data_IF_711877901633
#
_entry.id   IF_711877901633
#
_cell.length_a   1.000
_cell.length_b   1.000
_cell.length_c   1.000
_cell.angle_alpha   90.00
_cell.angle_beta   90.00
_cell.angle_gamma   90.00
#
_symmetry.space_group_name_H-M   'P 1'
#
loop_
_entity.id
_entity.type
_entity.pdbx_description
1 polymer ?
#
# COMPACT_ATOMS: atom_id res chain seq x y z
N UNK A 1 -17.91 -78.58 4.22
CA UNK A 1 -18.71 -78.70 4.05
C UNK A 1 -19.32 -77.67 3.01
N UNK A 2 -19.22 -78.43 1.52
CA UNK A 2 -19.58 -77.60 0.13
C UNK A 2 -21.55 -77.54 0.88
N UNK A 3 -22.00 -76.48 0.86
CA UNK A 3 -23.61 -75.92 0.58
C UNK A 3 -23.92 -75.70 -0.79
N UNK A 4 -24.48 -76.46 -1.31
CA UNK A 4 -24.67 -76.29 -2.79
C UNK A 4 -26.39 -75.19 -2.69
N UNK A 5 -26.29 -74.10 -2.87
CA UNK A 5 -27.66 -73.83 -3.14
C UNK A 5 -27.88 -73.20 -4.42
N UNK A 6 -28.69 -74.71 -5.14
CA UNK A 6 -29.10 -74.02 -6.28
C UNK A 6 -29.98 -73.46 -6.43
N UNK A 7 -30.87 -72.27 -7.25
CA UNK A 7 -31.42 -71.82 -7.27
C UNK A 7 -32.79 -72.41 -7.88
N UNK A 8 -33.74 -73.01 -6.78
CA UNK A 8 -34.70 -73.75 -7.10
C UNK A 8 -36.10 -73.16 -7.67
N UNK A 9 -36.67 -73.57 -8.83
CA UNK A 9 -37.99 -73.16 -8.83
C UNK A 9 -38.35 -71.90 -10.10
N UNK A 10 -37.70 -72.21 -11.38
CA UNK A 10 -38.48 -71.81 -12.77
C UNK A 10 -39.46 -72.68 -12.98
N UNK A 11 -40.14 -72.12 -12.64
CA UNK A 11 -41.17 -73.13 -12.99
C UNK A 11 -41.74 -72.94 -14.37
N UNK A 12 -41.51 -73.86 -14.99
CA UNK A 12 -41.28 -73.82 -16.73
C UNK A 12 -42.81 -73.96 -17.18
N UNK A 13 -43.30 -73.19 -17.79
CA UNK A 13 -44.90 -72.85 -17.89
C UNK A 13 -44.55 -73.58 -19.34
N UNK A 14 -44.78 -74.85 -20.07
CA UNK A 14 -44.96 -75.66 -20.91
C UNK A 14 -46.73 -75.07 -21.25
N UNK A 15 -46.06 -74.61 -22.04
CA UNK A 15 -47.88 -74.48 -22.96
C UNK A 15 -48.06 -75.14 -24.16
N UNK A 16 -48.48 -76.08 -24.16
CA UNK A 16 -49.01 -76.98 -25.36
C UNK A 16 -50.12 -76.66 -26.10
N UNK A 17 -49.22 -76.29 -27.34
CA UNK A 17 -49.92 -75.44 -28.30
C UNK A 17 -50.86 -76.64 -29.67
N UNK A 18 -51.72 -76.98 -30.04
CA UNK A 18 -52.03 -77.40 -30.95
C UNK A 18 -51.48 -77.90 -32.24
N UNK A 19 -50.82 -78.96 -32.91
CA UNK A 19 -49.65 -78.47 -34.22
C UNK A 19 -50.50 -77.69 -35.13
N UNK A 20 -52.34 -77.57 -35.03
CA UNK A 20 -52.73 -76.55 -36.48
C UNK A 20 -52.62 -75.36 -36.24
N UNK A 21 -52.81 -74.98 -34.89
CA UNK A 21 -52.86 -73.44 -34.11
C UNK A 21 -51.09 -73.12 -34.43
N UNK A 22 -50.25 -73.26 -34.35
CA UNK A 22 -49.01 -73.24 -34.50
C UNK A 22 -48.67 -71.87 -35.12
N UNK A 23 -49.13 -71.84 -35.80
CA UNK A 23 -48.89 -70.67 -37.06
C UNK A 23 -49.83 -69.64 -36.76
N UNK A 24 -50.81 -69.69 -36.12
CA UNK A 24 -51.30 -68.11 -35.72
C UNK A 24 -51.02 -67.59 -34.15
N UNK A 25 -50.80 -68.77 -33.22
CA UNK A 25 -49.64 -68.04 -32.01
C UNK A 25 -48.59 -67.65 -32.32
N UNK A 26 -47.89 -68.14 -33.29
CA UNK A 26 -46.14 -67.74 -33.88
C UNK A 26 -46.77 -66.07 -34.80
N UNK A 27 -47.39 -65.97 -35.20
CA UNK A 27 -47.76 -64.70 -35.83
C UNK A 27 -48.63 -63.53 -34.82
N UNK A 28 -49.22 -64.18 -33.42
CA UNK A 28 -49.54 -63.35 -32.44
C UNK A 28 -48.72 -63.23 -31.36
N UNK A 29 -47.74 -63.90 -31.17
CA UNK A 29 -46.78 -64.03 -30.62
C UNK A 29 -45.85 -62.48 -31.57
N UNK A 30 -45.14 -62.58 -32.30
CA UNK A 30 -44.24 -62.58 -32.97
C UNK A 30 -44.85 -60.33 -33.22
N UNK A 31 -46.24 -60.70 -33.59
CA UNK A 31 -46.56 -59.37 -33.42
C UNK A 31 -47.15 -58.80 -31.73
N UNK A 32 -47.31 -59.23 -31.30
CA UNK A 32 -47.11 -58.82 -29.59
C UNK A 32 -45.69 -58.29 -28.87
N UNK A 33 -44.61 -59.26 -29.36
CA UNK A 33 -43.39 -58.82 -29.02
C UNK A 33 -42.35 -57.91 -29.86
N UNK A 34 -43.24 -57.33 -30.75
CA UNK A 34 -42.79 -56.28 -31.98
C UNK A 34 -43.51 -54.89 -31.07
N UNK A 35 -45.02 -55.28 -31.04
CA UNK A 35 -45.94 -54.17 -30.23
C UNK A 35 -45.21 -53.20 -29.08
N UNK A 36 -44.58 -54.66 -27.98
CA UNK A 36 -44.49 -54.53 -26.95
C UNK A 36 -42.91 -53.76 -27.12
N UNK A 37 -42.04 -54.21 -27.87
CA UNK A 37 -40.56 -53.76 -27.94
C UNK A 37 -40.97 -51.97 -28.76
N UNK A 38 -41.85 -51.80 -29.73
CA UNK A 38 -42.49 -50.47 -29.74
C UNK A 38 -42.50 -49.58 -28.63
N UNK A 39 -43.77 -49.78 -28.08
CA UNK A 39 -44.30 -49.14 -27.05
C UNK A 39 -43.22 -49.46 -25.72
N UNK A 40 -42.27 -49.97 -25.00
CA UNK A 40 -41.28 -49.91 -24.56
C UNK A 40 -39.84 -48.73 -25.18
N UNK A 41 -40.02 -48.83 -26.58
CA UNK A 41 -38.90 -47.45 -26.87
C UNK A 41 -39.81 -46.39 -26.97
N UNK A 42 -40.83 -46.71 -27.30
CA UNK A 42 -41.77 -45.06 -27.53
C UNK A 42 -41.49 -44.40 -26.15
N UNK A 43 -41.93 -45.64 -24.57
CA UNK A 43 -41.82 -44.72 -23.40
C UNK A 43 -40.38 -44.84 -23.01
N UNK A 44 -39.55 -45.12 -23.18
CA UNK A 44 -37.79 -45.23 -23.18
C UNK A 44 -37.62 -43.49 -23.34
N UNK A 45 -38.14 -43.78 -24.79
CA UNK A 45 -37.41 -42.31 -25.35
C UNK A 45 -37.90 -40.77 -24.68
N UNK A 46 -39.83 -40.85 -24.12
CA UNK A 46 -40.40 -40.10 -23.97
C UNK A 46 -39.84 -39.82 -22.14
N UNK A 47 -39.56 -40.59 -21.43
CA UNK A 47 -38.92 -40.92 -20.48
C UNK A 47 -37.84 -40.19 -19.85
N UNK A 48 -36.87 -40.28 -21.37
CA UNK A 48 -35.45 -39.98 -21.74
C UNK A 48 -35.57 -38.00 -22.34
N UNK A 49 -36.66 -37.87 -22.99
CA UNK A 49 -36.56 -36.41 -22.96
C UNK A 49 -37.13 -35.30 -21.85
N UNK A 50 -37.99 -36.24 -20.82
CA UNK A 50 -38.38 -35.63 -19.47
C UNK A 50 -37.82 -35.80 -18.46
N UNK A 51 -36.49 -36.34 -18.70
CA UNK A 51 -35.37 -36.13 -17.58
C UNK A 51 -34.52 -35.42 -18.30
N UNK A 52 -33.86 -34.81 -19.93
CA UNK A 52 -33.10 -34.45 -20.05
C UNK A 52 -33.96 -33.18 -20.22
N UNK A 53 -35.18 -33.01 -20.02
CA UNK A 53 -35.82 -31.57 -19.93
C UNK A 53 -35.96 -31.29 -18.28
N UNK A 54 -36.31 -31.76 -17.20
CA UNK A 54 -35.91 -32.11 -16.15
C UNK A 54 -34.57 -31.61 -15.35
N UNK A 55 -33.54 -32.23 -16.13
CA UNK A 55 -31.74 -31.86 -15.62
C UNK A 55 -31.81 -30.44 -16.22
N UNK A 56 -32.38 -30.02 -17.60
CA UNK A 56 -31.99 -29.04 -18.01
C UNK A 56 -32.67 -27.56 -17.30
N UNK A 57 -33.51 -27.65 -16.92
CA UNK A 57 -34.49 -26.67 -15.82
C UNK A 57 -33.71 -26.54 -14.82
N UNK A 58 -33.29 -27.51 -14.03
CA UNK A 58 -32.39 -27.87 -12.82
C UNK A 58 -31.32 -27.40 -13.11
N UNK A 59 -30.53 -27.14 -13.71
CA UNK A 59 -29.15 -26.73 -14.41
C UNK A 59 -29.41 -25.21 -14.23
N UNK A 60 -30.00 -24.93 -14.96
CA UNK A 60 -30.47 -23.04 -15.17
C UNK A 60 -30.76 -22.44 -14.19
N UNK A 61 -31.40 -22.82 -12.89
CA UNK A 61 -32.04 -22.78 -11.77
C UNK A 61 -30.41 -22.64 -10.86
N UNK A 62 -30.26 -23.75 -10.71
CA UNK A 62 -28.75 -24.15 -10.23
C UNK A 62 -27.70 -23.38 -10.73
N UNK A 63 -27.56 -23.34 -11.82
CA UNK A 63 -26.54 -21.82 -12.40
C UNK A 63 -26.93 -20.78 -11.89
N UNK A 64 -27.69 -20.67 -12.20
CA UNK A 64 -28.35 -18.87 -11.89
C UNK A 64 -28.06 -18.62 -10.55
N UNK A 65 -28.40 -19.58 -9.99
CA UNK A 65 -28.79 -18.75 -8.15
C UNK A 65 -26.82 -18.97 -7.44
N UNK A 66 -26.20 -19.87 -8.05
CA UNK A 66 -24.21 -20.05 -8.15
C UNK A 66 -23.69 -18.97 -8.51
N UNK A 67 -24.34 -18.44 -9.87
CA UNK A 67 -23.79 -17.03 -10.40
C UNK A 67 -23.80 -16.18 -9.92
N UNK A 68 -24.79 -15.83 -8.84
CA UNK A 68 -25.22 -14.72 -8.67
C UNK A 68 -24.76 -13.83 -7.45
N UNK A 69 -23.61 -14.55 -6.63
CA UNK A 69 -22.93 -13.68 -6.06
C UNK A 69 -21.73 -13.06 -7.25
N UNK A 70 -21.21 -14.03 -7.44
CA UNK A 70 -19.99 -13.55 -8.70
C UNK A 70 -20.28 -12.16 -9.17
N UNK A 71 -21.69 -12.51 -9.62
CA UNK A 71 -22.23 -10.87 -10.51
C UNK A 71 -22.34 -9.72 -9.43
N UNK A 72 -22.98 -9.51 -8.51
CA UNK A 72 -22.59 -8.92 -7.09
C UNK A 72 -21.60 -8.38 -7.11
N UNK A 73 -20.60 -9.11 -7.06
CA UNK A 73 -19.32 -8.81 -6.54
C UNK A 73 -18.82 -7.89 -7.89
N UNK A 74 -18.87 -8.73 -9.06
CA UNK A 74 -18.42 -8.06 -10.77
C UNK A 74 -18.87 -6.58 -10.36
N UNK A 75 -20.36 -6.45 -10.45
CA UNK A 75 -20.97 -5.12 -9.86
C UNK A 75 -20.56 -3.92 -9.20
N UNK A 76 -20.16 -4.76 -8.09
CA UNK A 76 -19.83 -3.91 -7.12
C UNK A 76 -18.38 -3.57 -7.37
N UNK A 77 -17.34 -4.40 -7.49
CA UNK A 77 -15.97 -3.98 -8.56
C UNK A 77 -16.26 -2.52 -9.45
N UNK A 78 -16.96 -2.65 -10.14
CA UNK A 78 -17.01 -1.48 -11.21
C UNK A 78 -17.48 -0.56 -10.66
N UNK A 79 -18.68 -0.44 -9.53
CA UNK A 79 -19.25 0.97 -9.44
C UNK A 79 -18.17 1.49 -8.05
N UNK A 80 -16.70 0.89 -7.76
CA UNK A 80 -16.11 1.04 -6.69
C UNK A 80 -15.24 2.50 -7.15
N UNK A 81 -15.27 3.65 -6.24
CA UNK A 81 -14.81 4.91 -6.51
C UNK A 81 -13.93 5.34 -5.34
N UNK A 82 -12.85 6.44 -5.59
CA UNK A 82 -12.70 6.89 -4.49
C UNK A 82 -13.35 7.17 -2.64
N UNK A 83 -14.62 7.93 -3.54
CA UNK A 83 -15.52 8.21 -2.49
C UNK A 83 -16.76 7.46 -2.30
N UNK A 84 -16.51 5.84 -2.15
CA UNK A 84 -17.06 4.98 -1.93
C UNK A 84 -16.70 3.95 -1.48
N UNK A 85 -15.54 3.93 -0.98
CA UNK A 85 -14.98 2.48 -0.62
C UNK A 85 -15.54 2.05 0.71
N UNK A 86 -15.66 2.94 1.15
CA UNK A 86 -16.71 1.97 2.44
C UNK A 86 -17.87 1.36 2.21
N UNK A 87 -18.90 2.34 1.26
CA UNK A 87 -20.11 1.10 0.77
C UNK A 87 -19.91 0.33 0.28
N UNK A 88 -18.76 0.32 -0.79
CA UNK A 88 -18.25 -1.30 -1.45
C UNK A 88 -17.89 -2.28 -0.88
N UNK A 89 -17.67 -2.57 0.29
CA UNK A 89 -17.44 -3.48 1.25
C UNK A 89 -18.59 -4.48 1.05
N UNK A 90 -17.94 -6.27 1.30
CA UNK A 90 -18.87 -7.06 0.77
C UNK A 90 -18.83 -7.82 1.96
N UNK A 91 -20.16 -8.42 1.64
CA UNK A 91 -20.80 -9.28 3.72
C UNK A 91 -19.80 -10.42 3.44
N UNK A 92 -19.63 -11.31 4.36
CA UNK A 92 -19.02 -12.91 4.34
C UNK A 92 -20.25 -13.73 3.78
N UNK A 93 -19.45 -14.81 2.60
CA UNK A 93 -20.37 -15.42 1.98
C UNK A 93 -20.13 -16.82 2.54
N UNK A 94 -21.31 -17.92 2.85
CA UNK A 94 -21.23 -19.23 3.07
C UNK A 94 -20.67 -19.96 2.22
N UNK A 95 -20.43 -20.05 1.40
CA UNK A 95 -19.29 -20.32 0.26
C UNK A 95 -18.01 -20.08 0.30
N UNK A 96 -16.90 -20.99 0.92
CA UNK A 96 -15.21 -20.70 1.64
C UNK A 96 -14.85 -20.16 0.23
N UNK A 97 -14.35 -20.51 -0.99
CA UNK A 97 -14.27 -19.71 -1.66
C UNK A 97 -14.53 -18.36 -2.23
N UNK A 98 -15.80 -18.20 -1.89
CA UNK A 98 -16.19 -17.12 -2.40
C UNK A 98 -16.21 -16.06 -0.86
N UNK A 99 -16.19 -16.42 0.26
CA UNK A 99 -15.79 -15.78 1.43
C UNK A 99 -14.36 -15.44 1.39
N UNK A 100 -13.52 -16.19 1.00
CA UNK A 100 -11.66 -16.02 0.62
C UNK A 100 -11.77 -15.09 -0.25
N UNK A 101 -12.42 -14.57 -1.32
CA UNK A 101 -12.55 -13.62 -2.00
C UNK A 101 -12.90 -12.67 -1.55
N UNK A 102 -14.15 -12.44 -0.77
CA UNK A 102 -14.74 -11.06 -0.26
C UNK A 102 -13.43 -11.05 1.03
N UNK A 103 -13.09 -11.37 1.44
CA UNK A 103 -12.13 -11.12 2.48
C UNK A 103 -10.86 -10.66 2.22
N UNK A 104 -10.47 -10.89 0.83
CA UNK A 104 -9.24 -10.48 0.11
C UNK A 104 -9.32 -9.09 -0.50
N UNK A 105 -10.70 -9.23 -1.08
CA UNK A 105 -11.36 -7.80 -1.56
C UNK A 105 -11.39 -6.65 -0.63
N UNK A 106 -11.85 -6.59 0.50
CA UNK A 106 -12.49 -6.05 1.42
C UNK A 106 -10.55 -5.88 1.90
N UNK A 107 -9.55 -6.26 2.35
CA UNK A 107 -8.79 -6.00 3.02
C UNK A 107 -7.90 -5.00 1.27
N UNK A 108 -7.98 -5.18 0.27
CA UNK A 108 -7.58 -4.50 -0.65
C UNK A 108 -8.47 -3.39 -0.69
N UNK A 109 -10.30 -3.10 -0.34
CA UNK A 109 -10.33 -1.71 -0.14
C UNK A 109 -10.03 -0.59 0.69
N UNK A 110 -9.88 -1.63 2.15
CA UNK A 110 -9.14 -1.23 3.28
C UNK A 110 -7.77 -0.23 3.22
N UNK A 111 -7.15 -0.81 2.32
CA UNK A 111 -5.17 -0.65 2.02
C UNK A 111 -5.88 0.81 0.63
N UNK A 112 -6.59 0.55 0.11
CA UNK A 112 -6.88 1.79 -0.71
C UNK A 112 -7.66 3.03 -0.20
N UNK A 113 -8.47 2.53 0.80
CA UNK A 113 -9.29 3.56 1.55
C UNK A 113 -8.17 4.24 2.31
N UNK A 114 -7.02 3.92 3.30
CA UNK A 114 -6.00 4.19 3.98
C UNK A 114 -5.34 5.00 3.29
N UNK A 115 -4.73 4.48 1.68
CA UNK A 115 -4.06 5.29 1.04
C UNK A 115 -4.32 6.85 0.40
N UNK A 116 -6.05 6.68 -0.06
CA UNK A 116 -6.57 8.18 -0.32
C UNK A 116 -6.65 8.90 0.78
N UNK A 117 -6.88 8.16 2.23
CA UNK A 117 -7.18 9.21 3.05
C UNK A 117 -5.66 9.93 3.51
N UNK A 118 -4.48 9.54 3.70
CA UNK A 118 -3.27 9.57 3.32
C UNK A 118 -2.44 11.05 2.57
N UNK A 119 -3.38 10.51 1.22
CA UNK A 119 -3.00 11.54 0.04
C UNK A 119 -3.67 12.72 -0.09
N UNK A 120 -5.31 12.68 0.92
CA UNK A 120 -6.07 13.60 0.60
C UNK A 120 -5.72 14.45 1.69
N UNK A 121 -4.86 14.05 2.75
CA UNK A 121 -4.79 14.87 3.96
C UNK A 121 -3.34 15.02 3.80
N UNK A 122 -1.81 14.32 2.62
CA UNK A 122 -0.95 15.10 2.41
C UNK A 122 -1.32 16.27 1.55
N UNK A 123 -2.34 16.37 0.57
CA UNK A 123 -2.56 17.59 -0.26
C UNK A 123 -3.06 18.84 0.01
N UNK A 124 -3.99 18.49 1.19
CA UNK A 124 -5.02 19.43 2.08
C UNK A 124 -3.88 20.43 3.13
N UNK A 125 -3.00 19.47 3.47
CA UNK A 125 -1.88 20.40 4.28
C UNK A 125 -0.83 20.82 3.51
N UNK A 126 -0.24 19.89 2.29
CA UNK A 126 0.65 20.81 1.30
C UNK A 126 -0.39 22.44 0.91
N UNK A 127 -1.58 22.17 0.39
CA UNK A 127 -2.05 23.55 0.29
C UNK A 127 -2.16 24.72 1.24
N UNK A 128 -2.38 23.98 2.67
CA UNK A 128 -2.51 25.11 4.00
C UNK A 128 -1.04 25.67 4.19
N UNK A 129 0.36 24.99 3.72
CA UNK A 129 1.31 25.10 4.27
C UNK A 129 2.02 26.27 2.83
N UNK A 130 1.50 25.94 2.09
CA UNK A 130 1.77 26.50 0.61
C UNK A 130 1.03 28.03 0.93
N UNK A 131 -0.06 28.40 1.43
CA UNK A 131 -1.18 29.15 1.31
C UNK A 131 -0.27 30.23 1.98
N UNK A 132 0.42 30.09 3.51
CA UNK A 132 0.75 30.33 4.80
C UNK A 132 1.80 31.53 4.51
N UNK A 133 2.87 31.30 3.81
CA UNK A 133 4.16 31.74 3.27
C UNK A 133 3.47 33.02 2.55
N UNK A 134 2.69 32.10 0.99
CA UNK A 134 2.50 33.53 0.47
C UNK A 134 1.11 34.57 1.05
N UNK A 135 0.78 34.22 2.11
CA UNK A 135 -0.07 34.98 2.94
C UNK A 135 0.78 36.09 3.31
N UNK A 136 1.77 35.84 4.05
CA UNK A 136 2.90 36.61 4.55
C UNK A 136 3.52 37.64 3.75
N UNK A 137 3.65 36.72 2.72
CA UNK A 137 4.74 37.83 1.65
C UNK A 137 3.14 38.97 0.97
N UNK A 138 1.80 38.74 0.67
CA UNK A 138 1.43 39.43 0.68
C UNK A 138 0.99 40.55 1.38
N UNK A 139 0.81 40.15 2.41
CA UNK A 139 1.10 41.06 3.28
C UNK A 139 1.76 42.11 3.36
N UNK A 140 3.13 42.13 3.30
CA UNK A 140 3.85 42.85 4.02
C UNK A 140 4.29 43.77 2.57
N UNK A 141 4.02 43.19 1.73
CA UNK A 141 3.93 43.94 0.17
C UNK A 141 2.50 45.19 0.36
N UNK A 142 1.39 44.60 0.94
CA UNK A 142 0.45 45.52 1.33
C UNK A 142 0.81 46.55 2.10
N UNK A 143 1.13 45.94 3.28
CA UNK A 143 2.44 47.34 3.97
C UNK A 143 2.85 48.05 4.04
N UNK A 144 4.05 47.27 2.85
CA UNK A 144 4.73 48.50 2.04
C UNK A 144 4.46 49.74 1.25
N UNK A 145 3.27 49.07 0.62
CA UNK A 145 2.40 50.17 -0.18
C UNK A 145 1.67 50.68 0.43
N UNK A 146 1.05 50.63 1.75
CA UNK A 146 0.86 51.59 2.10
C UNK A 146 1.17 52.11 3.08
N UNK A 147 2.51 51.99 3.74
CA UNK A 147 3.09 53.14 4.50
C UNK A 147 4.16 54.05 3.23
N UNK A 148 3.58 55.32 2.89
CA UNK A 148 3.92 56.51 2.42
C UNK A 148 5.23 56.87 2.93
N UNK A 149 6.37 56.36 2.97
CA UNK A 149 7.56 56.31 3.48
C UNK A 149 8.45 56.00 2.26
N UNK A 150 8.75 57.22 1.55
CA UNK A 150 9.32 56.78 0.36
C UNK A 150 11.40 56.85 0.66
N UNK A 151 11.57 57.54 1.52
CA UNK A 151 12.95 57.09 2.40
C UNK A 151 13.56 56.22 3.42
N UNK A 152 12.93 55.46 3.64
CA UNK A 152 13.18 54.08 4.87
C UNK A 152 14.13 53.18 4.28
N UNK A 153 15.65 52.99 3.82
CA UNK A 153 16.00 52.21 3.38
C UNK A 153 15.55 51.10 4.40
N UNK A 154 16.02 51.06 5.60
CA UNK A 154 15.90 50.20 6.49
C UNK A 154 14.58 49.22 6.70
N UNK A 155 13.27 50.05 5.99
CA UNK A 155 11.84 48.89 6.31
C UNK A 155 12.19 48.16 4.57
N UNK A 156 12.56 48.73 3.77
CA UNK A 156 12.35 48.22 2.62
C UNK A 156 13.56 47.62 2.51
N UNK A 157 14.52 47.24 3.01
CA UNK A 157 15.57 45.93 3.44
C UNK A 157 15.02 44.86 4.24
N UNK A 158 14.08 45.34 5.61
CA UNK A 158 13.57 44.33 6.39
C UNK A 158 12.43 43.35 5.18
N UNK A 159 11.81 44.56 4.55
CA UNK A 159 10.41 43.84 3.48
C UNK A 159 11.31 42.54 2.69
N UNK A 160 12.45 43.17 1.70
CA UNK A 160 13.00 42.52 0.74
C UNK A 160 13.96 41.15 1.45
N UNK A 161 14.01 41.20 2.82
CA UNK A 161 14.69 39.67 3.64
C UNK A 161 13.75 38.86 3.90
N UNK A 162 12.24 39.33 4.54
CA UNK A 162 11.21 38.44 4.59
C UNK A 162 10.78 38.02 4.09
N UNK A 163 10.39 38.39 2.57
CA UNK A 163 9.71 38.17 1.15
C UNK A 163 11.13 36.93 0.35
N UNK A 164 12.18 37.44 0.96
CA UNK A 164 13.56 36.22 0.28
C UNK A 164 13.03 34.97 1.37
N UNK A 165 12.98 35.16 2.30
CA UNK A 165 13.02 33.59 3.47
C UNK A 165 11.51 33.02 3.61
N UNK A 166 10.53 33.97 2.86
CA UNK A 166 9.44 33.38 2.49
C UNK A 166 9.39 32.40 1.38
N UNK A 167 10.19 32.57 -0.10
CA UNK A 167 10.50 32.28 -1.33
C UNK A 167 11.35 31.60 -1.22
N UNK A 168 12.50 31.57 -0.73
CA UNK A 168 13.07 30.18 -0.35
C UNK A 168 12.62 28.80 0.65
N UNK A 169 11.89 28.97 1.71
CA UNK A 169 10.70 28.21 2.21
C UNK A 169 9.87 27.90 1.45
N UNK A 170 9.12 28.67 -0.03
CA UNK A 170 8.63 27.77 -0.73
C UNK A 170 9.26 26.87 -1.47
N UNK A 171 10.45 27.45 -2.01
CA UNK A 171 11.54 26.69 -2.97
C UNK A 171 11.86 25.36 -2.40
N UNK A 172 11.86 25.56 -1.37
CA UNK A 172 12.36 24.07 -0.35
C UNK A 172 10.96 23.26 -0.42
N UNK A 173 9.84 23.72 -0.04
CA UNK A 173 8.64 22.69 0.27
C UNK A 173 8.61 22.19 -1.38
N UNK A 174 8.38 23.13 -2.47
CA UNK A 174 7.94 22.43 -3.46
C UNK A 174 9.11 21.50 -3.85
N UNK A 175 10.12 21.47 -3.76
CA UNK A 175 11.67 20.36 -4.42
C UNK A 175 11.54 19.53 -3.65
N UNK A 176 11.16 19.54 -2.02
CA UNK A 176 10.53 18.24 -1.42
C UNK A 176 9.49 17.46 -1.98
N UNK A 177 8.64 18.15 -2.20
CA UNK A 177 7.36 17.91 -2.93
C UNK A 177 7.55 17.11 -3.95
N UNK A 178 8.13 17.67 -4.58
CA UNK A 178 8.36 17.11 -6.15
C UNK A 178 9.38 15.94 -6.01
N UNK A 179 10.53 15.92 -5.09
CA UNK A 179 11.21 14.96 -4.93
C UNK A 179 10.39 13.49 -4.09
N UNK A 180 9.57 13.59 -3.33
CA UNK A 180 8.22 12.60 -2.92
C UNK A 180 7.74 12.28 -4.01
N UNK A 181 7.37 12.77 -5.00
CA UNK A 181 6.65 12.34 -6.44
C UNK A 181 7.13 11.70 -7.05
N UNK A 182 8.45 11.76 -7.85
CA UNK A 182 9.50 10.89 -8.11
C UNK A 182 10.18 9.80 -7.54
N UNK A 183 10.38 9.57 -6.72
CA UNK A 183 11.01 8.17 -5.34
C UNK A 183 10.63 7.17 -6.11
N UNK A 184 9.50 7.22 -6.93
CA UNK A 184 9.47 5.71 -7.17
C UNK A 184 9.93 5.35 -9.52
N UNK A 185 10.14 6.30 -9.82
CA UNK A 185 10.76 6.59 -10.86
C UNK A 185 12.45 6.72 -11.06
N UNK A 186 12.81 7.05 -9.71
CA UNK A 186 14.30 7.06 -9.51
C UNK A 186 15.19 5.49 -9.98
N UNK A 187 16.06 5.51 -10.44
CA UNK A 187 16.59 3.95 -10.40
C UNK A 187 17.88 3.49 -9.39
N UNK A 188 17.98 2.16 -9.08
CA UNK A 188 18.09 1.76 -7.61
C UNK A 188 19.74 0.52 -8.06
N UNK A 189 20.22 1.50 -8.70
CA UNK A 189 21.40 -0.05 -9.56
C UNK A 189 22.43 0.41 -9.18
N UNK A 190 22.51 2.08 -8.78
CA UNK A 190 23.96 2.39 -8.08
C UNK A 190 24.60 1.61 -7.27
N UNK A 191 26.04 2.05 -7.52
CA UNK A 191 26.87 1.00 -6.73
C UNK A 191 27.24 2.36 -5.52
N UNK A 192 27.07 2.27 -4.48
CA UNK A 192 27.28 3.56 -3.05
C UNK A 192 28.30 3.01 -2.74
N UNK A 193 29.74 3.90 -2.41
CA UNK A 193 30.45 4.03 -1.42
C UNK A 193 29.89 4.67 -0.27
N UNK A 194 29.41 3.86 0.77
CA UNK A 194 28.40 4.56 1.94
C UNK A 194 29.39 5.64 2.78
N UNK A 195 30.76 5.36 2.98
CA UNK A 195 31.53 6.14 4.08
C UNK A 195 32.03 7.82 3.38
N UNK A 196 32.25 7.56 1.37
CA UNK A 196 32.56 8.36 0.97
C UNK A 196 31.39 9.76 1.10
N UNK A 197 30.06 9.05 0.55
CA UNK A 197 28.69 9.47 1.26
C UNK A 197 28.70 9.98 1.91
N UNK A 198 28.94 9.57 3.17
CA UNK A 198 28.63 10.20 4.56
C UNK A 198 29.65 11.32 4.71
N UNK A 199 31.11 11.24 4.04
CA UNK A 199 31.71 12.35 4.35
C UNK A 199 31.22 13.53 3.61
N UNK A 200 30.86 13.22 2.13
CA UNK A 200 30.33 14.20 1.37
C UNK A 200 29.38 15.06 1.83
N UNK A 201 28.04 14.40 2.57
CA UNK A 201 27.38 15.02 3.18
C UNK A 201 27.28 15.51 4.81
N UNK A 202 28.81 15.20 5.24
CA UNK A 202 29.08 15.86 6.30
C UNK A 202 29.45 17.09 6.26
N UNK A 203 30.41 17.51 5.11
CA UNK A 203 31.04 18.61 4.28
C UNK A 203 30.16 19.54 4.23
N UNK A 204 29.41 19.23 3.24
CA UNK A 204 28.02 19.62 3.08
C UNK A 204 27.43 20.46 4.45
N UNK A 205 27.20 20.16 5.05
CA UNK A 205 26.25 20.86 6.01
C UNK A 205 27.55 20.81 7.73
N UNK A 206 28.96 21.05 7.29
CA UNK A 206 29.50 21.93 8.65
C UNK A 206 29.70 23.32 8.30
N UNK A 207 28.95 24.04 7.27
CA UNK A 207 28.55 25.62 7.71
C UNK A 207 27.32 25.60 8.33
N UNK A 208 26.26 24.66 8.52
CA UNK A 208 25.49 24.94 9.69
C UNK A 208 25.52 24.15 10.64
N UNK A 209 26.69 23.39 11.33
CA UNK A 209 27.07 22.69 12.09
C UNK A 209 28.02 23.69 13.11
N UNK A 210 28.77 24.32 12.49
CA UNK A 210 29.91 25.49 13.16
C UNK A 210 29.09 26.62 13.78
N UNK A 211 28.09 27.05 12.53
CA UNK A 211 27.28 28.38 13.16
C UNK A 211 26.43 27.93 14.38
N UNK A 212 26.15 26.40 14.33
CA UNK A 212 25.41 26.33 16.06
C UNK A 212 26.86 26.02 17.08
N UNK A 213 27.99 25.77 16.69
CA UNK A 213 28.65 25.15 17.36
C UNK A 213 28.59 23.62 17.43
N UNK A 214 28.52 22.99 16.98
CA UNK A 214 27.79 21.39 16.68
C UNK A 214 29.52 20.78 16.29
N UNK A 215 29.26 19.44 16.75
CA UNK A 215 30.48 18.88 16.46
C UNK A 215 29.88 17.60 15.48
N UNK A 216 30.47 17.57 13.91
CA UNK A 216 30.26 16.20 13.36
C UNK A 216 31.01 15.40 13.54
N UNK A 217 30.71 13.69 13.47
CA UNK A 217 31.73 12.79 13.59
C UNK A 217 30.61 11.37 12.85
N UNK A 218 31.99 11.24 11.36
CA UNK A 218 31.47 10.13 10.79
C UNK A 218 32.44 8.78 11.05
N UNK A 219 31.66 7.92 11.37
CA UNK A 219 32.50 6.54 11.60
C UNK A 219 31.97 5.45 11.28
N UNK A 220 31.83 5.27 9.35
CA UNK A 220 31.66 4.93 8.31
C UNK A 220 33.27 4.13 8.41
N UNK A 221 32.93 2.54 7.95
CA UNK A 221 33.58 1.91 7.28
C UNK A 221 33.27 1.39 6.03
N UNK A 222 34.79 1.12 5.04
CA UNK A 222 34.74 0.46 3.63
C UNK A 222 33.25 -0.28 3.67
N UNK A 223 31.97 0.46 3.30
CA UNK A 223 30.75 0.10 3.34
C UNK A 223 30.37 0.37 1.85
N UNK A 224 30.01 -0.56 0.82
CA UNK A 224 29.22 -0.70 -0.32
C UNK A 224 27.86 -0.87 -0.38
N UNK A 225 27.33 -0.75 -1.07
CA UNK A 225 25.52 -0.75 -0.82
C UNK A 225 25.12 -0.99 -2.41
N UNK A 226 23.98 -1.20 -2.98
CA UNK A 226 23.27 -1.24 -4.44
C UNK A 226 21.75 -0.45 -3.72
N UNK A 227 21.55 0.44 -4.44
CA UNK A 227 21.10 1.40 -4.47
C UNK A 227 20.79 3.04 -4.96
N UNK A 228 19.83 3.79 -5.29
CA UNK A 228 19.94 5.13 -5.53
C UNK A 228 20.62 6.22 -4.87
N UNK A 229 21.66 6.51 -5.35
CA UNK A 229 22.66 7.14 -4.75
C UNK A 229 21.76 9.11 -4.43
N UNK A 230 21.42 9.67 -4.66
CA UNK A 230 20.44 10.53 -4.79
C UNK A 230 19.69 10.02 -3.71
N UNK A 231 19.39 9.40 -3.94
CA UNK A 231 18.01 9.18 -2.54
C UNK A 231 18.49 8.48 -1.38
N UNK A 232 19.77 7.92 -1.35
CA UNK A 232 20.87 7.69 0.10
C UNK A 232 21.37 9.13 0.72
N UNK A 233 21.94 9.84 -0.27
CA UNK A 233 22.67 11.30 0.15
C UNK A 233 20.87 12.23 0.72
N UNK A 234 20.16 12.37 0.34
CA UNK A 234 19.41 12.89 0.45
C UNK A 234 18.66 12.23 1.70
N UNK A 235 18.74 10.80 2.06
CA UNK A 235 18.33 10.42 3.64
C UNK A 235 19.10 10.93 4.30
N UNK A 236 20.89 10.71 4.47
CA UNK A 236 21.67 11.24 5.23
C UNK A 236 21.49 12.50 5.52
N UNK A 237 21.61 13.66 4.16
CA UNK A 237 21.63 14.84 4.66
C UNK A 237 20.04 15.34 5.28
N UNK A 238 18.83 14.81 5.20
CA UNK A 238 17.77 14.95 5.81
C UNK A 238 17.87 14.43 7.33
N UNK A 239 18.47 13.45 7.95
CA UNK A 239 18.90 12.80 8.97
C UNK A 239 19.87 13.42 9.59
N UNK A 240 21.09 13.74 9.09
CA UNK A 240 22.14 14.70 10.01
C UNK A 240 21.40 16.25 10.04
N UNK A 241 21.00 17.04 9.15
CA UNK A 241 20.45 18.07 9.00
C UNK A 241 18.89 18.72 10.31
N UNK A 242 18.43 17.66 10.39
CA UNK A 242 17.32 17.12 11.54
C UNK A 242 18.61 17.36 13.35
N UNK A 243 19.43 16.31 13.30
CA UNK A 243 20.39 16.56 14.25
C UNK A 243 21.08 17.60 14.37
N UNK A 244 21.24 18.64 13.34
CA UNK A 244 21.69 20.02 13.72
C UNK A 244 21.15 20.73 13.93
N UNK A 245 19.80 21.08 13.81
CA UNK A 245 19.24 21.92 13.70
C UNK A 245 17.88 21.89 15.08
N UNK A 246 17.93 20.10 16.01
CA UNK A 246 17.03 20.23 16.84
C UNK A 246 18.44 19.87 17.83
N UNK A 247 19.74 20.41 17.99
CA UNK A 247 20.94 20.51 18.68
C UNK A 247 20.55 21.45 19.48
N UNK A 248 21.45 21.63 20.44
CA UNK A 248 21.99 22.38 21.15
C UNK A 248 23.23 22.99 21.05
N UNK A 249 23.65 23.98 21.02
CA UNK A 249 25.18 24.61 21.22
C UNK A 249 26.05 23.66 22.22
N UNK A 250 27.52 23.61 21.26
CA UNK A 250 28.03 22.57 21.77
C UNK A 250 28.38 21.23 21.48
N UNK A 251 26.61 20.62 21.54
CA UNK A 251 26.15 19.38 20.92
C UNK A 251 27.42 18.50 19.96
N UNK A 252 27.06 17.33 19.58
CA UNK A 252 27.14 16.30 19.02
C UNK A 252 26.29 15.91 18.07
N UNK A 253 26.99 15.45 16.89
CA UNK A 253 25.89 14.20 15.47
C UNK A 253 26.85 13.06 15.46
N UNK A 254 26.78 12.13 15.18
CA UNK A 254 27.43 10.97 15.12
C UNK A 254 26.86 10.25 13.83
N UNK A 255 27.53 9.92 12.71
CA UNK A 255 26.84 8.95 11.78
C UNK A 255 27.32 7.86 11.91
N UNK A 256 27.01 6.42 12.33
CA UNK A 256 27.62 5.36 11.90
C UNK A 256 26.97 4.43 11.24
N UNK A 257 27.88 3.63 10.38
CA UNK A 257 26.70 2.94 9.24
C UNK A 257 28.37 1.25 9.65
N UNK A 258 27.10 0.27 9.47
CA UNK A 258 27.94 -1.23 9.54
C UNK A 258 27.21 -1.79 8.76
N UNK A 259 27.68 -2.90 8.56
CA UNK A 259 27.06 -4.35 7.47
C UNK A 259 26.86 -5.36 8.69
N UNK A 260 25.62 -6.17 8.55
CA UNK A 260 25.33 -7.18 9.43
C UNK A 260 24.91 -8.12 8.41
N UNK A 261 25.12 -9.45 7.87
CA UNK A 261 24.79 -9.79 7.17
C UNK A 261 24.56 -9.65 5.77
N UNK A 262 23.45 -9.38 5.51
CA UNK A 262 23.20 -8.51 4.19
C UNK A 262 22.74 -7.24 4.05
N UNK A 263 21.77 -6.72 5.39
CA UNK A 263 21.69 -5.71 5.62
C UNK A 263 22.92 -4.70 6.02
N UNK A 264 22.71 -3.11 5.46
CA UNK A 264 23.51 -2.01 6.23
C UNK A 264 22.59 -1.48 7.24
N UNK A 265 23.53 -1.38 8.08
CA UNK A 265 22.84 -0.22 9.82
C UNK A 265 23.44 1.09 9.43
N UNK A 266 22.35 1.87 9.16
CA UNK A 266 22.93 3.19 9.46
C UNK A 266 22.25 3.79 10.65
N UNK A 267 23.34 4.68 11.25
CA UNK A 267 22.55 5.10 12.69
C UNK A 267 22.71 6.94 12.52
N UNK A 268 21.88 7.73 12.65
CA UNK A 268 22.48 9.40 13.02
C UNK A 268 21.85 9.50 14.35
N UNK A 269 23.02 9.97 15.22
CA UNK A 269 23.34 10.16 16.80
C UNK A 269 23.01 11.33 17.25
N UNK A 270 22.10 12.34 17.84
CA UNK A 270 22.28 13.65 18.14
C UNK A 270 22.43 13.49 19.97
N UNK A 271 23.07 14.70 20.37
CA UNK A 271 22.92 14.51 21.98
C UNK A 271 21.66 16.05 21.83
N UNK A 272 21.28 16.13 21.00
CA UNK A 272 19.74 17.28 20.63
C UNK A 272 18.38 17.42 22.03
N UNK A 273 17.34 17.43 21.58
CA UNK A 273 16.12 17.97 22.78
C UNK A 273 15.53 16.66 22.86
N UNK A 274 15.59 15.97 22.04
CA UNK A 274 14.97 14.50 21.94
C UNK A 274 13.92 14.41 21.24
N UNK A 275 13.06 13.58 21.23
CA UNK A 275 11.34 13.33 20.41
C UNK A 275 10.94 12.18 21.66
N UNK A 276 9.86 12.99 22.04
CA UNK A 276 8.95 12.00 23.23
C UNK A 276 8.08 10.83 23.07
N UNK A 277 8.42 10.06 23.51
CA UNK A 277 8.23 8.30 23.75
C UNK A 277 6.96 8.30 22.22
N UNK A 278 5.92 9.13 23.04
CA UNK A 278 4.58 9.27 22.12
C UNK A 278 4.39 9.55 20.56
N UNK A 279 5.42 10.59 20.02
CA UNK A 279 5.39 11.11 19.26
C UNK A 279 6.40 10.25 17.90
N UNK A 280 7.31 9.40 18.36
CA UNK A 280 7.95 8.55 17.79
C UNK A 280 7.53 8.53 16.17
N UNK A 281 6.73 7.86 16.27
CA UNK A 281 6.21 7.31 15.46
C UNK A 281 5.13 8.10 14.11
N UNK A 282 4.76 9.51 14.63
CA UNK A 282 4.18 10.43 14.15
C UNK A 282 5.33 11.65 13.42
N UNK A 283 6.64 11.26 14.21
CA UNK A 283 7.57 12.11 13.15
C UNK A 283 7.90 12.14 12.17
N UNK A 284 7.22 10.78 11.66
CA UNK A 284 7.24 10.40 10.17
C UNK A 284 6.21 10.74 9.14
N UNK A 285 4.83 11.65 10.10
CA UNK A 285 3.95 11.92 9.05
C UNK A 285 4.40 13.23 8.63
N UNK A 286 4.14 13.24 6.98
CA UNK A 286 3.78 14.46 6.07
C UNK A 286 3.35 15.90 6.70
N UNK A 287 4.54 16.77 6.87
CA UNK A 287 4.17 17.91 7.85
C UNK A 287 3.58 18.12 9.43
N UNK A 288 3.95 17.04 9.88
CA UNK A 288 3.88 16.75 11.46
C UNK A 288 5.68 17.65 11.78
N UNK A 289 5.18 18.01 12.88
CA UNK A 289 6.32 18.89 14.09
C UNK A 289 5.69 18.76 15.45
N UNK A 290 6.85 18.27 16.45
CA UNK A 290 6.76 17.92 17.88
C UNK A 290 6.44 19.79 18.42
N UNK A 291 6.95 20.49 17.99
CA UNK A 291 6.74 21.87 18.24
C UNK A 291 6.24 22.85 16.98
N UNK A 292 5.48 23.09 16.86
CA UNK A 292 5.07 24.05 15.77
C UNK A 292 5.42 25.65 15.76
N UNK A 293 5.71 26.23 16.99
CA UNK A 293 6.82 27.70 17.26
C UNK A 293 7.53 27.45 16.63
N UNK A 294 8.42 27.08 17.21
CA UNK A 294 10.25 26.76 17.19
C UNK A 294 10.55 26.04 15.75
N UNK A 295 9.79 24.93 15.40
CA UNK A 295 10.07 24.64 14.02
C UNK A 295 9.79 25.79 12.94
N UNK A 296 9.02 26.57 13.41
CA UNK A 296 9.00 28.23 12.32
C UNK A 296 10.13 28.50 12.71
N UNK A 297 10.99 29.24 12.94
CA UNK A 297 11.50 30.02 13.18
C UNK A 297 13.02 29.35 12.54
N UNK A 298 13.37 28.15 12.78
CA UNK A 298 13.97 26.75 12.20
C UNK A 298 13.79 26.70 11.06
N UNK A 299 12.68 27.05 10.08
CA UNK A 299 12.43 26.91 8.81
C UNK A 299 12.13 25.57 8.51
N UNK A 300 11.49 25.12 9.16
CA UNK A 300 11.41 23.43 8.93
C UNK A 300 9.78 23.32 8.62
N UNK A 301 9.86 22.63 7.20
CA UNK A 301 8.46 22.06 6.70
C UNK A 301 7.92 21.31 7.24
N UNK A 302 8.57 20.14 8.08
CA UNK A 302 7.82 18.54 8.61
C UNK A 302 7.83 17.90 7.69
N UNK A 303 8.47 17.96 6.36
CA UNK A 303 8.20 17.04 5.10
C UNK A 303 9.69 16.14 4.82
N UNK A 304 10.49 16.43 5.89
CA UNK A 304 12.50 15.70 5.67
C UNK A 304 11.76 14.60 5.98
N UNK A 305 11.43 14.58 7.37
CA UNK A 305 11.58 12.75 8.11
C UNK A 305 10.82 11.72 7.27
N UNK A 306 9.60 12.63 6.89
CA UNK A 306 8.12 12.02 5.73
C UNK A 306 9.11 11.27 4.79
N UNK A 307 10.47 12.41 3.73
CA UNK A 307 10.58 11.97 2.90
C UNK A 307 11.98 10.66 3.08
N UNK A 308 12.61 10.67 3.87
CA UNK A 308 13.09 9.63 4.86
C UNK A 308 12.99 8.24 4.77
N UNK A 309 11.33 8.49 5.49
CA UNK A 309 10.42 6.82 5.44
C UNK A 309 10.30 6.75 3.92
N UNK A 310 9.91 7.48 3.05
CA UNK A 310 9.63 7.01 1.64
C UNK A 310 11.04 6.72 1.21
N UNK A 311 12.47 7.05 1.55
CA UNK A 311 13.37 6.65 0.53
C UNK A 311 13.61 5.28 1.62
N UNK A 312 13.53 5.26 2.49
CA UNK A 312 13.73 3.69 3.46
C UNK A 312 13.03 2.78 2.46
N UNK A 313 11.50 3.18 2.40
CA UNK A 313 10.36 2.67 2.11
C UNK A 313 10.83 1.58 0.40
N UNK A 314 11.10 2.74 -0.35
CA UNK A 314 11.20 2.24 -1.80
C UNK A 314 13.02 1.57 -1.55
N UNK A 315 13.60 1.56 -0.88
CA UNK A 315 14.99 0.33 -0.51
C UNK A 315 14.38 -0.95 -0.07
N UNK A 316 12.88 -1.18 -0.14
CA UNK A 316 12.43 -2.19 1.12
C UNK A 316 12.92 -2.42 2.74
N UNK A 317 14.12 -1.17 2.68
CA UNK A 317 14.44 -1.19 4.48
C UNK A 317 13.41 -1.22 5.47
N UNK A 318 13.87 -0.64 6.91
CA UNK A 318 12.81 -0.26 7.89
C UNK A 318 13.87 1.17 8.36
N UNK A 319 13.12 2.23 9.44
CA UNK A 319 13.71 3.17 9.77
C UNK A 319 13.08 3.10 11.32
N UNK A 320 13.92 3.26 12.41
CA UNK A 320 13.28 3.39 13.74
C UNK A 320 13.97 4.77 14.49
N UNK A 321 13.37 4.89 15.49
CA UNK A 321 13.44 6.15 16.33
C UNK A 321 13.28 5.88 17.34
N UNK A 322 14.63 6.25 18.30
CA UNK A 322 14.87 5.33 19.83
C UNK A 322 15.53 6.87 20.52
N UNK A 323 15.44 7.27 21.94
CA UNK A 323 16.03 8.00 22.90
C UNK A 323 17.47 7.90 22.49
N UNK A 324 18.33 8.99 22.56
CA UNK A 324 20.03 8.42 23.31
C UNK A 324 19.64 8.60 24.50
N UNK A 325 20.31 7.78 25.30
CA UNK A 325 21.07 7.61 26.87
C UNK A 325 21.99 8.82 27.23
N UNK A 326 22.42 9.28 26.36
CA UNK A 326 23.44 10.72 26.55
C UNK A 326 22.38 11.86 26.43
N UNK A 327 21.12 11.64 25.83
CA UNK A 327 20.41 13.06 25.55
C UNK A 327 20.41 12.95 24.09
N UNK A 328 18.90 13.78 23.87
CA UNK A 328 19.03 13.37 22.15
C UNK A 328 18.32 12.28 21.33
N UNK A 329 18.45 12.03 20.19
CA UNK A 329 17.43 11.42 19.37
C UNK A 329 18.37 9.98 18.79
N UNK A 330 18.19 9.09 18.54
CA UNK A 330 18.94 7.93 17.48
C UNK A 330 17.97 7.47 16.32
N UNK A 331 18.20 7.76 15.14
CA UNK A 331 17.53 7.59 14.09
C UNK A 331 18.28 6.02 13.53
N UNK A 332 17.94 4.86 13.41
CA UNK A 332 18.64 4.01 13.12
C UNK A 332 17.70 3.22 11.54
N UNK A 333 18.61 3.18 10.64
CA UNK A 333 18.03 2.47 9.63
C UNK A 333 18.76 1.67 8.89
N UNK A 334 17.86 0.64 8.53
CA UNK A 334 18.14 -0.63 7.94
C UNK A 334 17.96 -1.03 6.51
N UNK A 335 18.94 -1.21 5.37
CA UNK A 335 18.38 -1.06 3.72
C UNK A 335 19.21 -2.61 3.71
#
# INVERSE_FOLDING_TARGET
>A
TRGDDQPDDAEEIYISIPEDKWDEFANDFSVQVYNNKADYRKNSLIISAVLALLGGVATYFISGHALRPIRELSDKIEKVQAQNLADSRIEENQVKELNQLSVSYNRMLERLSDAFEIQRQFTANAAHELRTPLALMQVQLDLYHSNSHPDNDADTVQMIKMVTEQNDRLNKMVKTLLDMSELQTVGRDDEIILDALVDEVLEDLEPLAEGKNIRLIGKCKDITMVGSDILIYRLVYNLVENAIKYNHSGGQVTVTADRKEKHVYLSVEDTGTGIPEELKERVFEPFFRVDKSRSRELGGVGLGLALVREIVRVHDGSITVKSNPSGGTIFEVVL
#
